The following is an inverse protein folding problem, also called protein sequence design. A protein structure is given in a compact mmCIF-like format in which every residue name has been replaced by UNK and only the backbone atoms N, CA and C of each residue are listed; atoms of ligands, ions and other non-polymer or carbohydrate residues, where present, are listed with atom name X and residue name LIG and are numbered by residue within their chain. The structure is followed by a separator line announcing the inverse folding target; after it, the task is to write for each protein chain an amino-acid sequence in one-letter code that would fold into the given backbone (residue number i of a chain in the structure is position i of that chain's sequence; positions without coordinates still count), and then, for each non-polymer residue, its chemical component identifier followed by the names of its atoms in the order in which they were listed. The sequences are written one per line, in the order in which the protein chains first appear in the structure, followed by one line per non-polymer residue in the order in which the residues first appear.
data_IF_905487669811
#
_entry.id   IF_905487669811
#
_cell.length_a   1.000
_cell.length_b   1.000
_cell.length_c   1.000
_cell.angle_alpha   90.00
_cell.angle_beta   90.00
_cell.angle_gamma   90.00
#
_symmetry.space_group_name_H-M   'P 1'
#
loop_
_entity.id
_entity.type
_entity.pdbx_description
1 polymer ?
#
# COMPACT_ATOMS: atom_id res chain seq x y z
N UNK A 1 -11.69 0.97 -14.32
CA UNK A 1 -12.50 0.55 -13.44
C UNK A 1 -12.93 -0.78 -13.89
N UNK A 2 -12.65 -1.65 -13.04
CA UNK A 2 -13.21 -3.21 -13.62
C UNK A 2 -14.96 -3.12 -14.34
N UNK A 3 -14.96 -4.10 -14.87
CA UNK A 3 -16.41 -4.32 -15.73
C UNK A 3 -17.52 -4.91 -14.82
N UNK A 4 -17.05 -5.35 -13.74
CA UNK A 4 -18.19 -5.90 -12.67
C UNK A 4 -18.31 -5.23 -11.49
N UNK A 5 -17.79 -3.63 -11.70
CA UNK A 5 -17.56 -3.15 -10.70
C UNK A 5 -16.72 -3.10 -9.33
N UNK A 6 -16.51 -2.03 -8.21
CA UNK A 6 -15.58 -2.43 -7.57
C UNK A 6 -15.87 -3.15 -6.42
N UNK A 7 -16.97 -3.83 -6.44
CA UNK A 7 -17.04 -4.97 -5.41
C UNK A 7 -17.25 -5.91 -5.98
N UNK A 8 -16.37 -6.06 -6.79
CA UNK A 8 -15.35 -7.41 -7.32
C UNK A 8 -14.14 -7.54 -7.32
N UNK A 9 -13.58 -6.14 -6.89
CA UNK A 9 -11.82 -5.80 -6.26
C UNK A 9 -11.56 -5.81 -5.49
N UNK A 10 -11.34 -7.63 -4.51
CA UNK A 10 -10.51 -7.66 -3.41
C UNK A 10 -9.34 -7.23 -2.94
N UNK A 11 -9.43 -5.58 -2.23
CA UNK A 11 -8.34 -5.10 -1.93
C UNK A 11 -8.42 -5.66 -0.71
N UNK A 12 -7.01 -6.75 -0.46
CA UNK A 12 -7.12 -6.97 0.56
C UNK A 12 -5.66 -6.61 1.43
N UNK A 13 -5.39 -6.36 2.70
CA UNK A 13 -4.69 -5.95 3.60
C UNK A 13 -3.86 -6.74 4.64
N UNK A 14 -2.68 -6.83 4.45
CA UNK A 14 -1.45 -7.80 4.85
C UNK A 14 -0.72 -7.34 5.52
N UNK A 15 0.03 -7.62 6.89
CA UNK A 15 0.32 -7.00 7.96
C UNK A 15 1.75 -7.62 7.20
N UNK A 16 3.44 -6.46 6.95
CA UNK A 16 4.24 -6.60 6.50
C UNK A 16 5.44 -6.26 7.39
N UNK A 17 5.70 -6.93 8.40
CA UNK A 17 6.52 -6.78 9.90
C UNK A 17 6.13 -5.68 10.46
N UNK A 18 6.76 -5.16 11.55
CA UNK A 18 7.32 -3.78 12.26
C UNK A 18 8.42 -2.52 11.51
N UNK A 19 8.27 -1.49 11.92
CA UNK A 19 8.78 -0.29 11.47
C UNK A 19 8.16 0.86 10.32
N UNK A 20 8.48 1.66 11.16
CA UNK A 20 8.24 3.40 11.00
C UNK A 20 8.64 3.53 9.35
N UNK A 21 9.92 2.81 9.10
CA UNK A 21 10.83 3.31 8.55
C UNK A 21 10.64 3.18 6.62
N UNK A 22 9.62 1.65 6.65
CA UNK A 22 8.66 1.18 5.40
C UNK A 22 8.01 1.69 5.19
N UNK A 23 7.58 1.99 3.36
CA UNK A 23 6.66 2.38 2.76
C UNK A 23 5.81 1.23 2.45
N UNK A 24 4.55 1.18 2.73
CA UNK A 24 3.76 0.35 2.36
C UNK A 24 3.74 0.23 1.13
N UNK A 25 3.84 -1.33 0.64
CA UNK A 25 3.98 -2.12 -0.59
C UNK A 25 2.73 -2.87 -1.51
N UNK A 26 2.05 -2.61 -2.48
CA UNK A 26 1.04 -3.07 -3.30
C UNK A 26 1.31 -3.89 -4.21
N UNK A 27 0.87 -5.11 -4.24
CA UNK A 27 0.29 -5.94 -5.08
C UNK A 27 -0.12 -5.87 -6.09
N UNK A 28 -0.75 -4.81 -7.43
CA UNK A 28 -1.87 -4.38 -8.13
C UNK A 28 -2.08 -5.66 -8.58
N UNK A 29 -1.31 -6.32 -9.05
CA UNK A 29 -1.93 -7.71 -9.61
C UNK A 29 -3.00 -8.67 -8.96
N UNK A 30 -2.73 -8.54 -7.71
CA UNK A 30 -3.58 -9.53 -7.05
C UNK A 30 -4.22 -8.14 -5.88
N UNK A 31 -4.66 -6.82 -6.19
CA UNK A 31 -5.06 -5.98 -5.61
C UNK A 31 -4.35 -6.32 -3.68
N UNK A 32 -3.14 -6.60 -3.60
CA UNK A 32 -3.11 -6.78 -1.94
C UNK A 32 -2.16 -5.50 -1.77
N UNK A 33 -1.91 -5.26 -0.34
CA UNK A 33 -1.97 -4.04 0.18
C UNK A 33 -0.71 -4.55 1.39
N UNK A 34 0.46 -4.49 1.17
CA UNK A 34 1.12 -4.73 2.19
C UNK A 34 1.33 -3.59 3.60
N UNK A 35 0.50 -3.54 4.51
CA UNK A 35 1.21 -2.54 5.31
C UNK A 35 2.33 -3.42 6.98
N UNK A 36 2.89 -2.37 6.55
CA UNK A 36 3.85 -2.55 7.95
C UNK A 36 3.06 -2.09 9.18
N UNK A 37 3.35 -2.45 10.42
CA UNK A 37 2.91 -2.04 11.42
C UNK A 37 3.57 -0.63 11.99
N UNK A 38 2.66 0.75 11.94
CA UNK A 38 3.27 2.07 12.30
C UNK A 38 2.68 1.90 13.30
N UNK A 39 3.78 2.77 14.28
CA UNK A 39 3.66 3.05 15.74
C UNK A 39 2.59 3.84 15.80
N UNK A 40 1.90 4.68 15.24
CA UNK A 40 1.06 5.52 15.24
C UNK A 40 0.41 6.00 13.91
N UNK A 41 -0.61 6.18 13.79
CA UNK A 41 -2.27 6.76 12.77
C UNK A 41 -1.09 7.80 11.62
N UNK A 42 -0.67 8.82 12.58
CA UNK A 42 0.38 9.40 11.92
C UNK A 42 1.18 9.26 10.66
N UNK A 43 1.45 8.34 11.64
CA UNK A 43 3.07 7.62 10.25
C UNK A 43 2.21 7.18 9.14
N UNK A 44 1.61 6.52 9.76
CA UNK A 44 0.46 5.67 8.74
C UNK A 44 0.31 6.63 7.48
N UNK A 45 -0.53 7.25 7.77
CA UNK A 45 -1.12 8.44 6.78
C UNK A 45 0.22 9.08 5.75
N UNK A 46 1.28 9.72 6.58
CA UNK A 46 2.09 9.98 6.37
C UNK A 46 2.90 9.41 5.35
N UNK A 47 3.19 8.22 5.77
CA UNK A 47 4.00 6.89 4.15
C UNK A 47 2.92 6.72 3.33
N UNK A 48 1.71 6.21 4.01
CA UNK A 48 0.44 6.26 2.74
C UNK A 48 0.48 7.18 1.38
N UNK A 49 0.35 8.43 2.22
CA UNK A 49 0.54 9.73 1.04
C UNK A 49 1.83 9.42 0.77
N UNK A 50 2.91 9.29 1.10
CA UNK A 50 4.08 9.62 0.11
C UNK A 50 4.31 7.94 -0.66
N UNK A 51 3.74 7.12 -0.11
CA UNK A 51 3.65 5.75 -1.42
C UNK A 51 3.09 6.32 -2.53
N UNK A 52 1.39 6.63 -1.99
CA UNK A 52 0.94 7.30 -3.56
C UNK A 52 1.29 8.13 -4.28
N UNK A 53 2.02 9.21 -3.71
CA UNK A 53 2.52 10.23 -4.44
C UNK A 53 3.78 10.37 -4.94
N UNK A 54 4.48 8.80 -4.42
CA UNK A 54 5.89 8.64 -5.31
C UNK A 54 5.91 6.73 -5.69
N UNK A 55 4.38 6.47 -6.20
CA UNK A 55 3.89 5.21 -6.84
C UNK A 55 4.42 5.13 -8.17
N UNK A 56 4.28 6.61 -8.78
CA UNK A 56 5.06 6.40 -10.03
C UNK A 56 6.93 6.13 -9.99
N UNK A 57 7.09 4.82 -9.82
CA UNK A 57 7.95 4.33 -9.73
C UNK A 57 9.38 4.11 -8.80
N UNK A 58 9.32 3.42 -8.05
CA UNK A 58 10.98 3.21 -7.93
C UNK A 58 11.45 2.04 -8.91
N UNK A 59 10.93 2.49 -9.96
CA UNK A 59 12.03 2.70 -11.26
C UNK A 59 13.24 1.96 -10.86
N UNK A 60 13.49 0.93 -9.98
CA UNK A 60 15.13 0.48 -9.86
C UNK A 60 15.77 0.52 -12.11
N UNK A 61 16.29 1.33 -11.89
CA UNK A 61 17.26 1.50 -13.03
C UNK A 61 18.43 0.44 -13.06
#
# INVERSE_FOLDING_TARGET
MPVRGWSSLRLLVQKNGAGDDRLPTAYTCFSLLLLPLYSSVEVLKKNMLLAITNSEGFGLK
#
